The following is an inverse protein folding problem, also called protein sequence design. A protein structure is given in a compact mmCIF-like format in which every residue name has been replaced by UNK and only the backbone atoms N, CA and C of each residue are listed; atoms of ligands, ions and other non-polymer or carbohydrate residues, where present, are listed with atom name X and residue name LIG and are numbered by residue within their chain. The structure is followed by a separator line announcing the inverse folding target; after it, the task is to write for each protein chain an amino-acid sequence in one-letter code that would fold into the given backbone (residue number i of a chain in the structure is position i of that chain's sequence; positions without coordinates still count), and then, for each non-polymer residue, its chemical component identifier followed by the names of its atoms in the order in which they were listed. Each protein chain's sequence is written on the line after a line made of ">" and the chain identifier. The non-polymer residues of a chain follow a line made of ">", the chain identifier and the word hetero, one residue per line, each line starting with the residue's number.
data_IF_944293191511
#
_entry.id   IF_944293191511
#
_cell.length_a   1.000
_cell.length_b   1.000
_cell.length_c   1.000
_cell.angle_alpha   90.00
_cell.angle_beta   90.00
_cell.angle_gamma   90.00
#
_symmetry.space_group_name_H-M   'P 1'
#
loop_
_entity.id
_entity.type
_entity.pdbx_description
1 polymer ?
#
# COMPACT_ATOMS: atom_id res chain seq x y z
N UNK A 1 21.27 -36.49 6.34
CA UNK A 1 20.29 -36.24 7.44
C UNK A 1 19.47 -34.69 6.77
N UNK A 2 18.23 -35.69 6.42
CA UNK A 2 16.57 -35.03 5.41
C UNK A 2 16.04 -34.35 6.47
N UNK A 3 15.80 -32.88 6.45
CA UNK A 3 14.83 -32.00 7.16
C UNK A 3 13.69 -32.02 5.81
N UNK A 4 12.29 -32.87 7.11
CA UNK A 4 11.58 -32.80 6.56
C UNK A 4 10.91 -31.41 6.43
N UNK A 5 10.57 -31.07 4.98
CA UNK A 5 9.70 -29.90 4.75
C UNK A 5 8.27 -30.15 5.27
N UNK A 6 7.86 -29.48 6.66
CA UNK A 6 6.58 -30.18 7.00
C UNK A 6 5.08 -29.27 6.08
N UNK A 7 4.31 -29.99 5.17
CA UNK A 7 3.61 -29.47 4.20
C UNK A 7 2.24 -29.08 5.12
N UNK A 8 2.10 -27.77 5.92
CA UNK A 8 0.89 -27.72 6.76
C UNK A 8 1.27 -26.20 6.82
N UNK A 9 1.67 -25.29 6.03
CA UNK A 9 1.63 -24.11 6.27
C UNK A 9 0.86 -23.81 4.15
N UNK A 10 -0.34 -24.06 4.65
CA UNK A 10 -1.62 -23.20 4.23
C UNK A 10 -1.52 -21.89 3.73
N UNK A 11 -0.61 -21.62 2.70
CA UNK A 11 -0.23 -20.10 2.35
C UNK A 11 -1.65 -19.12 2.35
N UNK A 12 -2.32 -18.83 4.15
CA UNK A 12 -3.39 -17.75 4.52
C UNK A 12 -3.47 -16.62 4.36
N UNK A 13 -2.24 -15.81 3.59
CA UNK A 13 -1.93 -14.58 3.34
C UNK A 13 -2.47 -14.41 1.60
N UNK A 14 -2.63 -15.42 1.02
CA UNK A 14 -2.99 -15.31 -0.43
C UNK A 14 -3.84 -16.59 -1.18
N UNK A 15 -4.40 -17.21 -0.77
CA UNK A 15 -5.62 -18.40 -1.12
C UNK A 15 -5.51 -18.32 -2.62
N UNK A 16 -5.37 -19.18 -3.33
CA UNK A 16 -5.67 -19.28 -4.37
C UNK A 16 -6.78 -19.94 -4.78
N UNK A 17 -8.03 -19.17 -5.09
CA UNK A 17 -9.09 -19.37 -5.93
C UNK A 17 -9.29 -19.08 -7.09
N UNK A 18 -10.69 -19.75 -7.62
CA UNK A 18 -11.47 -19.54 -9.09
C UNK A 18 -11.54 -17.72 -8.92
N UNK A 19 -11.28 -17.23 -10.66
CA UNK A 19 -11.06 -16.18 -11.03
C UNK A 19 -10.23 -15.38 -9.91
N UNK A 20 -9.12 -15.54 -9.28
CA UNK A 20 -8.16 -15.02 -8.77
C UNK A 20 -7.93 -13.85 -9.58
N UNK A 21 -7.56 -14.19 -10.79
CA UNK A 21 -6.80 -13.42 -11.85
C UNK A 21 -8.24 -11.46 -12.20
N UNK A 22 -9.10 -12.19 -12.27
CA UNK A 22 -10.27 -11.72 -12.86
C UNK A 22 -10.68 -10.55 -11.53
N UNK A 23 -10.00 -11.11 -10.57
CA UNK A 23 -10.58 -10.46 -8.99
C UNK A 23 -9.68 -9.28 -8.99
N UNK A 24 -8.38 -9.70 -9.42
CA UNK A 24 -6.92 -9.17 -9.62
C UNK A 24 -7.18 -8.03 -10.20
N UNK A 25 -7.67 -8.17 -11.68
CA UNK A 25 -8.01 -7.30 -12.55
C UNK A 25 -8.97 -6.38 -12.48
N UNK A 26 -10.12 -6.93 -11.64
CA UNK A 26 -11.29 -5.57 -11.46
C UNK A 26 -11.01 -4.42 -10.85
N UNK A 27 -10.06 -4.75 -9.36
CA UNK A 27 -9.82 -3.59 -8.36
C UNK A 27 -8.79 -2.89 -8.74
N UNK A 28 -7.47 -3.62 -9.77
CA UNK A 28 -6.64 -2.62 -10.07
C UNK A 28 -7.01 -1.70 -11.35
N UNK A 29 -7.79 -2.18 -12.47
CA UNK A 29 -8.41 -1.56 -13.38
C UNK A 29 -9.23 -0.38 -12.90
N UNK A 30 -10.10 -0.78 -11.93
CA UNK A 30 -10.67 0.65 -11.36
C UNK A 30 -9.86 1.92 -10.59
N UNK A 31 -8.79 1.40 -10.08
CA UNK A 31 -7.44 2.45 -9.69
C UNK A 31 -6.61 3.00 -11.09
N UNK A 32 -6.66 2.13 -11.67
CA UNK A 32 -5.45 2.83 -12.83
C UNK A 32 -6.97 3.73 -13.74
N UNK A 33 -7.96 3.19 -13.50
CA UNK A 33 -9.10 4.53 -14.15
C UNK A 33 -8.98 5.14 -13.28
N UNK A 34 -9.13 5.26 -12.31
CA UNK A 34 -9.41 6.48 -11.23
C UNK A 34 -8.62 7.66 -11.35
N UNK A 35 -6.97 7.32 -11.31
CA UNK A 35 -6.12 7.82 -11.62
C UNK A 35 -5.99 7.98 -12.94
N UNK A 36 -6.45 7.46 -13.98
CA UNK A 36 -6.04 7.79 -15.62
C UNK A 36 -7.60 8.92 -15.85
N UNK A 37 -8.51 9.60 -14.97
CA UNK A 37 -9.54 10.58 -15.07
C UNK A 37 -9.33 11.71 -14.39
N UNK A 38 -7.96 11.38 -13.19
CA UNK A 38 -7.32 12.50 -12.63
C UNK A 38 -6.60 13.40 -13.37
N UNK A 39 -5.98 12.39 -13.91
CA UNK A 39 -4.42 12.80 -14.93
C UNK A 39 -5.22 13.60 -16.57
N UNK A 40 -6.29 13.57 -16.15
CA UNK A 40 -7.10 13.95 -17.69
C UNK A 40 -8.37 14.81 -17.45
N UNK A 41 -7.90 15.37 -15.61
CA UNK A 41 -9.12 16.40 -15.18
C UNK A 41 -10.57 15.59 -15.84
N UNK A 42 -10.86 14.87 -15.61
CA UNK A 42 -12.05 14.38 -16.18
C UNK A 42 -12.92 14.09 -14.77
N UNK A 43 -12.32 14.48 -13.42
CA UNK A 43 -12.53 14.55 -12.13
C UNK A 43 -11.43 14.79 -11.12
N UNK A 44 -12.52 15.75 -10.59
CA UNK A 44 -11.35 15.73 -9.38
C UNK A 44 -11.26 15.59 -7.99
N UNK A 45 -12.19 14.45 -8.32
CA UNK A 45 -12.17 13.62 -7.21
C UNK A 45 -12.85 11.47 -7.39
N UNK A 46 -12.19 10.66 -7.58
CA UNK A 46 -12.48 9.41 -8.59
C UNK A 46 -12.47 8.26 -6.68
N UNK A 47 -13.02 7.68 -6.82
CA UNK A 47 -13.19 6.21 -5.65
C UNK A 47 -12.96 4.91 -6.15
N UNK A 48 -12.53 4.59 -5.83
CA UNK A 48 -12.70 2.70 -6.03
C UNK A 48 -12.94 1.94 -4.72
N UNK A 49 -13.90 1.53 -4.17
CA UNK A 49 -13.90 0.84 -3.25
C UNK A 49 -13.30 -0.60 -2.90
N UNK A 50 -13.13 -1.31 -4.27
CA UNK A 50 -12.43 -2.51 -4.54
C UNK A 50 -11.08 -2.46 -4.27
N UNK A 51 -10.15 -1.16 -4.12
CA UNK A 51 -8.83 -1.26 -4.21
C UNK A 51 -8.61 -1.34 -3.14
N UNK A 52 -7.20 -0.74 -2.66
CA UNK A 52 -6.64 -0.29 -1.75
C UNK A 52 -5.59 -1.45 -1.39
N UNK A 53 -5.20 -2.26 -2.02
CA UNK A 53 -4.44 -3.25 -1.94
C UNK A 53 -2.74 -3.41 -1.23
N UNK A 54 -2.56 -2.74 -0.50
CA UNK A 54 -1.51 -1.98 -0.38
C UNK A 54 -0.31 -2.79 0.30
N UNK A 55 -0.55 -4.23 0.75
CA UNK A 55 0.57 -4.74 1.87
C UNK A 55 0.60 -5.75 0.05
N UNK A 56 0.67 -5.92 -0.78
CA UNK A 56 0.91 -6.70 -1.99
C UNK A 56 2.25 -6.22 -2.45
N UNK A 57 3.55 -6.92 -2.88
CA UNK A 57 4.90 -6.97 -3.17
C UNK A 57 5.09 -7.02 -4.37
N UNK A 58 5.59 -6.93 -5.34
CA UNK A 58 6.58 -6.59 -6.12
C UNK A 58 6.38 -8.41 -7.25
N UNK A 59 7.13 -9.53 -5.78
CA UNK A 59 7.04 -10.55 -5.94
C UNK A 59 6.55 -11.53 -5.48
N UNK A 60 5.61 -11.19 -3.99
CA UNK A 60 4.63 -12.24 -3.04
C UNK A 60 3.15 -11.39 -2.57
N UNK A 61 2.34 -12.00 -2.85
CA UNK A 61 1.13 -11.77 -2.01
C UNK A 61 1.13 -11.75 -0.74
N UNK A 62 0.13 -10.85 -0.14
CA UNK A 62 0.35 -10.26 1.32
C UNK A 62 -1.09 -9.80 1.69
N UNK A 63 -1.00 -10.14 3.00
CA UNK A 63 -2.93 -10.30 3.43
C UNK A 63 -3.85 -9.70 2.22
N UNK A 64 -4.03 -10.53 1.38
CA UNK A 64 -4.98 -10.88 0.28
C UNK A 64 -4.70 -10.31 -0.49
N UNK A 65 -3.49 -9.14 -0.86
CA UNK A 65 -3.27 -8.38 -1.88
C UNK A 65 -2.40 -9.42 -2.61
N UNK A 66 -2.77 -9.24 -3.69
CA UNK A 66 -2.38 -10.12 -5.11
C UNK A 66 -1.43 -9.31 -5.91
N UNK A 67 -1.91 -7.67 -6.29
CA UNK A 67 -1.25 -7.04 -6.78
C UNK A 67 -1.38 -5.33 -6.46
N UNK A 68 -0.88 -4.95 -5.95
CA UNK A 68 -0.30 -3.96 -5.14
C UNK A 68 -1.27 -2.34 -6.30
N UNK A 69 -2.55 -2.49 -6.38
CA UNK A 69 -3.15 -1.27 -7.13
C UNK A 69 -2.91 -0.14 -6.98
N UNK A 70 -2.59 0.48 -6.05
CA UNK A 70 -2.10 1.77 -5.09
C UNK A 70 -0.95 2.13 -6.12
N UNK A 71 0.26 0.99 -5.67
CA UNK A 71 1.55 1.70 -6.52
C UNK A 71 1.23 1.67 -8.13
N UNK A 72 0.13 0.83 -8.57
CA UNK A 72 -0.11 0.89 -10.07
C UNK A 72 -1.25 2.73 -10.63
N UNK A 73 -1.85 2.81 -9.65
CA UNK A 73 -3.07 4.23 -9.63
C UNK A 73 -1.47 5.88 -9.11
N UNK A 74 -0.24 5.33 -8.44
CA UNK A 74 0.18 6.15 -8.12
C UNK A 74 1.52 6.37 -9.45
N UNK A 75 1.48 5.65 -10.01
CA UNK A 75 2.47 5.18 -11.48
C UNK A 75 1.79 6.02 -12.55
N UNK A 76 0.39 5.70 -12.73
CA UNK A 76 -0.30 6.18 -13.63
C UNK A 76 -0.17 7.82 -13.15
N UNK A 77 -0.85 8.25 -12.00
CA UNK A 77 -0.72 9.41 -11.25
C UNK A 77 0.57 10.10 -11.79
N UNK A 78 1.94 9.86 -11.68
CA UNK A 78 3.16 10.17 -11.87
C UNK A 78 3.56 10.55 -13.54
N UNK A 79 2.68 10.13 -14.61
CA UNK A 79 2.74 10.63 -15.56
C UNK A 79 2.37 11.85 -15.86
N UNK A 80 1.31 12.59 -15.33
CA UNK A 80 0.81 13.83 -15.48
C UNK A 80 1.15 14.72 -14.58
N UNK A 81 1.23 14.55 -12.79
CA UNK A 81 1.97 15.28 -11.53
C UNK A 81 3.25 14.78 -11.14
N UNK A 82 3.96 15.92 -10.85
CA UNK A 82 5.55 15.63 -10.62
C UNK A 82 5.69 15.19 -9.22
N UNK A 83 4.99 15.28 -8.42
CA UNK A 83 4.86 14.68 -6.82
C UNK A 83 3.30 14.27 -6.57
N UNK A 84 3.35 12.99 -5.88
CA UNK A 84 1.95 12.22 -5.16
C UNK A 84 2.59 12.24 -3.82
N UNK A 85 1.12 12.39 -3.08
CA UNK A 85 0.95 12.31 -1.69
C UNK A 85 0.13 11.11 -1.59
N UNK A 86 0.20 10.00 -0.79
CA UNK A 86 -0.22 9.03 -0.71
C UNK A 86 -0.57 8.70 1.17
N UNK A 87 -1.86 8.67 1.39
CA UNK A 87 -2.18 8.79 3.10
C UNK A 87 -2.76 7.43 3.42
N UNK A 88 -2.43 6.55 4.33
CA UNK A 88 -3.21 5.42 4.55
C UNK A 88 -3.25 5.47 6.12
N UNK A 89 -4.47 5.20 6.29
CA UNK A 89 -5.16 5.33 7.66
C UNK A 89 -5.69 3.95 8.02
N UNK A 90 -4.91 2.95 7.36
CA UNK A 90 -5.22 1.43 7.38
C UNK A 90 -4.65 0.82 9.16
N UNK A 91 -5.28 0.40 9.53
CA UNK A 91 -5.40 -0.17 10.99
C UNK A 91 -3.59 -1.04 10.90
N UNK A 92 -2.75 -1.59 10.00
CA UNK A 92 -1.86 -1.83 9.93
C UNK A 92 -0.56 -1.38 9.28
N UNK A 93 0.56 -1.15 9.08
CA UNK A 93 1.54 -0.64 8.59
C UNK A 93 0.94 -0.95 6.89
N UNK A 94 0.95 -0.32 5.94
CA UNK A 94 0.88 -0.60 4.45
C UNK A 94 2.33 -0.87 3.72
N UNK A 95 3.12 -2.02 3.79
CA UNK A 95 4.88 -2.13 3.64
C UNK A 95 4.58 -2.15 2.42
N UNK A 96 3.67 -2.48 1.70
CA UNK A 96 4.37 -2.78 0.25
C UNK A 96 4.06 -1.54 -0.77
N UNK A 97 3.41 -0.27 -0.23
CA UNK A 97 3.50 0.90 -0.75
C UNK A 97 4.67 2.03 -0.62
N UNK A 98 4.94 1.75 0.60
CA UNK A 98 6.22 2.22 0.91
C UNK A 98 7.74 1.84 0.20
N UNK A 99 7.78 0.37 0.30
CA UNK A 99 9.13 -0.23 -0.36
C UNK A 99 8.96 -0.21 -2.20
N UNK A 100 7.46 0.12 -2.30
CA UNK A 100 7.91 0.58 -4.10
C UNK A 100 8.46 1.82 -4.27
N UNK A 101 8.55 3.16 -3.13
CA UNK A 101 8.74 4.14 -3.27
C UNK A 101 9.47 4.79 -2.37
N UNK A 102 10.12 4.28 -1.34
CA UNK A 102 11.09 4.45 -0.68
C UNK A 102 12.56 5.30 -0.87
N UNK A 103 12.80 4.86 -2.22
CA UNK A 103 14.23 5.74 -2.60
C UNK A 103 13.83 6.44 -4.04
N UNK A 104 12.57 7.58 -3.67
CA UNK A 104 12.25 8.89 -4.59
C UNK A 104 11.85 9.51 -3.83
N UNK A 105 11.52 11.18 -4.28
CA UNK A 105 11.09 12.16 -3.33
C UNK A 105 10.03 12.54 -4.32
N UNK A 106 9.40 11.70 -5.48
CA UNK A 106 8.71 11.84 -6.50
C UNK A 106 7.17 11.69 -5.68
N UNK A 107 7.01 10.48 -4.38
CA UNK A 107 6.23 9.98 -3.99
C UNK A 107 6.14 10.49 -2.12
N UNK A 108 5.53 10.49 -0.96
CA UNK A 108 5.25 10.83 -0.16
C UNK A 108 4.28 9.80 0.16
N UNK A 109 5.23 9.11 1.12
CA UNK A 109 4.25 7.92 1.92
C UNK A 109 4.22 8.43 3.23
N UNK A 110 2.54 8.66 3.59
CA UNK A 110 2.10 9.12 5.51
C UNK A 110 1.02 7.91 6.01
N UNK A 111 1.88 7.30 6.88
CA UNK A 111 0.85 6.10 7.75
C UNK A 111 0.94 6.59 8.71
N UNK A 112 -0.73 6.28 9.66
CA UNK A 112 -1.54 6.03 10.77
C UNK A 112 -1.83 4.90 11.01
N UNK A 113 -0.43 3.77 11.61
CA UNK A 113 -0.88 2.43 12.11
C UNK A 113 -0.89 2.10 13.82
N UNK A 114 -1.15 1.19 13.97
CA UNK A 114 -0.71 0.44 15.20
C UNK A 114 0.41 0.00 14.96
N UNK A 115 1.57 0.36 16.36
CA UNK A 115 2.80 -0.37 16.65
C UNK A 115 2.89 -1.78 16.41
N UNK A 116 3.73 -1.94 15.22
CA UNK A 116 4.12 -3.27 14.65
C UNK A 116 5.09 -3.65 14.56
N UNK A 117 5.56 -4.74 13.40
CA UNK A 117 6.86 -5.00 13.06
C UNK A 117 7.38 -3.80 12.26
N UNK A 118 6.76 -3.34 11.69
CA UNK A 118 7.08 -2.22 10.58
C UNK A 118 6.47 -1.08 10.35
N UNK A 119 7.32 0.19 10.41
CA UNK A 119 6.40 1.70 10.45
C UNK A 119 6.97 1.97 11.56
N UNK A 120 7.98 1.88 11.61
CA UNK A 120 8.61 2.59 12.70
C UNK A 120 9.08 3.74 12.63
N UNK A 121 9.13 4.90 13.14
CA UNK A 121 8.93 6.13 13.86
C UNK A 121 10.36 6.81 12.75
N UNK A 122 11.26 5.48 13.07
CA UNK A 122 12.68 6.07 12.16
C UNK A 122 12.75 5.40 10.70
N UNK A 123 11.37 5.26 10.35
CA UNK A 123 11.76 4.41 9.01
C UNK A 123 11.24 6.14 8.08
N UNK A 124 12.51 6.51 8.09
CA UNK A 124 11.99 7.60 6.99
C UNK A 124 12.40 7.48 5.23
N UNK A 125 12.65 6.88 4.92
CA UNK A 125 13.05 6.07 3.40
C UNK A 125 14.38 6.16 2.95
N UNK A 126 14.92 5.93 2.13
CA UNK A 126 16.29 5.96 1.34
C UNK A 126 16.54 6.77 0.62
N UNK A 127 18.06 7.06 0.06
CA UNK A 127 18.95 7.53 -1.11
C UNK A 127 17.90 8.89 -1.07
N UNK A 128 17.51 8.90 -2.49
CA UNK A 128 16.44 10.62 -2.65
C UNK A 128 15.16 10.75 -1.80
N UNK A 129 14.53 9.55 -1.07
CA UNK A 129 13.23 9.33 -0.85
C UNK A 129 13.59 9.73 0.88
N UNK A 130 14.68 9.63 1.06
CA UNK A 130 14.96 9.81 2.69
C UNK A 130 14.18 11.34 3.12
N UNK A 131 13.37 11.14 4.37
CA UNK A 131 12.27 11.87 4.46
C UNK A 131 11.06 12.20 3.71
N UNK A 132 10.74 10.87 2.80
CA UNK A 132 9.93 11.25 2.27
C UNK A 132 8.45 9.90 2.46
N UNK A 133 9.21 9.40 3.22
CA UNK A 133 8.46 8.06 4.27
C UNK A 133 8.02 8.47 5.97
N UNK A 134 6.93 8.75 5.89
CA UNK A 134 6.51 9.37 6.76
C UNK A 134 5.54 8.29 8.22
N UNK A 135 6.19 7.70 9.84
CA UNK A 135 5.56 6.67 10.27
C UNK A 135 4.88 7.31 11.35
N UNK A 136 3.22 7.54 11.76
CA UNK A 136 3.42 7.77 13.03
C UNK A 136 2.43 6.25 13.55
N UNK A 137 3.52 5.35 14.68
CA UNK A 137 3.23 4.24 15.04
C UNK A 137 1.92 5.04 16.70
N UNK A 138 1.34 3.91 16.50
CA UNK A 138 0.22 4.57 17.28
C UNK A 138 0.15 3.22 18.55
N UNK A 139 -0.64 3.64 19.94
CA UNK A 139 -0.83 2.44 21.05
C UNK A 139 -2.27 2.50 20.70
N UNK A 140 -2.86 1.45 21.10
CA UNK A 140 -4.18 0.83 21.60
C UNK A 140 -4.79 2.58 22.55
N UNK A 141 -5.93 2.70 21.77
CA UNK A 141 -7.25 3.11 22.25
C UNK A 141 -7.12 4.13 22.03
N UNK A 142 -6.82 4.63 20.85
CA UNK A 142 -6.94 5.76 19.73
C UNK A 142 -8.23 6.08 20.00
N UNK A 143 -8.91 7.42 19.95
CA UNK A 143 -10.41 8.21 20.18
C UNK A 143 -9.97 9.15 19.11
N UNK A 144 -11.42 9.53 18.71
CA UNK A 144 -11.28 11.01 17.66
C UNK A 144 -10.65 12.23 18.37
N UNK A 145 -10.66 12.16 20.06
CA UNK A 145 -10.50 13.61 20.54
C UNK A 145 -8.59 13.37 21.03
N UNK A 146 -8.10 12.64 20.72
CA UNK A 146 -7.18 12.28 21.27
C UNK A 146 -5.86 13.36 21.02
N UNK A 147 -5.24 13.67 21.84
CA UNK A 147 -4.71 15.09 22.04
C UNK A 147 -3.03 14.52 22.66
N UNK A 148 -2.42 13.59 22.19
CA UNK A 148 -1.72 12.85 23.10
C UNK A 148 -0.50 12.77 21.66
N UNK A 149 0.18 13.73 21.59
CA UNK A 149 1.87 13.64 20.55
C UNK A 149 2.38 12.17 20.81
#
# INVERSE_FOLDING_TARGET
>A
MSSSSNPSHVDLDGPVFHNLFDYCRAYAGGTISAAAKLNRQEADIAINWAGGMQNAKKDKASDFGYANDVVLGILELLKTFKRVLYVDIGFRHGDGVEEAFKDTDRVMTVYFHKIGDSGDISDFGEGRGQYYSLNAPLKDGLDQGSKNP
#
